data_IF_692838423187
#
_entry.id   IF_692838423187
#
_cell.length_a   1.000
_cell.length_b   1.000
_cell.length_c   1.000
_cell.angle_alpha   90.00
_cell.angle_beta   90.00
_cell.angle_gamma   90.00
#
_symmetry.space_group_name_H-M   'P 1'
#
loop_
_entity.id
_entity.type
_entity.pdbx_description
1 polymer ?
#
# COMPACT_ATOMS: atom_id res chain seq x y z
N UNK A 1 -11.56 -22.54 4.46
CA UNK A 1 -10.66 -21.64 3.65
C UNK A 1 -9.25 -22.09 4.61
N UNK A 2 -8.18 -22.51 3.72
CA UNK A 2 -6.64 -22.57 4.33
C UNK A 2 -6.37 -21.25 4.60
N UNK A 3 -5.33 -20.88 5.52
CA UNK A 3 -5.12 -19.62 5.50
C UNK A 3 -3.25 -19.80 5.08
N UNK A 4 -3.17 -19.00 3.60
CA UNK A 4 -2.08 -19.52 2.96
C UNK A 4 -1.74 -18.21 2.59
N UNK A 5 -2.02 -17.41 2.82
CA UNK A 5 -1.74 -16.06 2.33
C UNK A 5 -0.38 -15.41 3.05
N UNK A 6 0.29 -14.94 2.18
CA UNK A 6 1.53 -14.55 3.01
C UNK A 6 2.21 -13.30 2.69
N UNK A 7 2.35 -12.41 4.18
CA UNK A 7 2.89 -11.10 4.14
C UNK A 7 3.97 -10.66 3.65
N UNK A 8 4.23 -9.48 2.39
CA UNK A 8 5.88 -9.54 1.83
C UNK A 8 6.45 -8.07 3.04
N UNK A 9 7.89 -8.53 2.73
CA UNK A 9 8.40 -8.01 3.31
C UNK A 9 7.94 -6.45 2.97
N UNK A 10 8.42 -5.59 3.60
CA UNK A 10 8.16 -4.09 4.04
C UNK A 10 8.67 -3.49 2.24
N UNK A 11 10.15 -4.00 2.40
CA UNK A 11 10.82 -3.76 0.84
C UNK A 11 10.98 -4.59 -0.49
N UNK A 12 9.24 -5.20 -0.03
CA UNK A 12 9.23 -5.87 -1.49
C UNK A 12 9.20 -5.42 -2.65
N UNK A 13 10.11 -5.11 -3.84
CA UNK A 13 9.96 -4.78 -5.19
C UNK A 13 11.44 -3.61 -4.76
N UNK A 14 11.56 -2.85 -3.64
CA UNK A 14 12.12 -1.49 -3.60
C UNK A 14 13.28 -1.30 -5.10
N UNK A 15 14.09 -2.84 -4.99
CA UNK A 15 15.22 -2.52 -5.83
C UNK A 15 14.67 -2.29 -7.43
N UNK A 16 13.50 -2.94 -7.74
CA UNK A 16 13.16 -3.13 -9.09
C UNK A 16 12.31 -1.85 -9.35
N UNK A 17 11.90 -1.26 -8.34
CA UNK A 17 10.89 -0.02 -9.16
C UNK A 17 11.05 1.11 -8.44
N UNK A 18 11.98 1.10 -8.07
CA UNK A 18 12.90 2.32 -7.82
C UNK A 18 14.20 2.84 -8.33
N UNK A 19 14.42 2.99 -9.21
CA UNK A 19 15.62 3.55 -10.20
C UNK A 19 17.07 3.90 -9.14
N UNK A 20 18.37 3.13 -8.61
CA UNK A 20 19.23 4.09 -7.72
C UNK A 20 18.46 3.85 -6.06
N UNK A 21 18.06 2.04 -5.93
CA UNK A 21 17.75 1.83 -4.79
C UNK A 21 18.85 1.06 -4.39
N UNK A 22 19.90 1.08 -3.19
CA UNK A 22 20.69 0.00 -2.80
C UNK A 22 19.87 -1.22 -2.72
N UNK A 23 20.98 -2.09 -3.07
CA UNK A 23 20.65 -3.63 -2.95
C UNK A 23 20.51 -3.93 -1.95
N UNK A 24 20.49 -3.23 -0.82
CA UNK A 24 20.42 -3.51 0.78
C UNK A 24 18.97 -3.56 1.22
N UNK A 25 18.24 -3.14 0.27
CA UNK A 25 16.85 -3.02 0.79
C UNK A 25 16.48 -1.25 1.39
N UNK A 26 15.48 -1.45 2.38
CA UNK A 26 15.15 -0.08 2.70
C UNK A 26 16.17 0.19 3.71
N UNK A 27 17.24 -1.00 4.23
CA UNK A 27 17.78 -0.01 5.49
C UNK A 27 19.20 0.87 4.76
N UNK A 28 19.83 0.33 3.31
CA UNK A 28 20.36 1.12 2.53
C UNK A 28 20.27 2.34 2.16
N UNK A 29 18.98 2.72 2.13
CA UNK A 29 18.01 3.67 1.81
C UNK A 29 18.16 4.54 2.99
N UNK A 30 17.51 4.18 4.27
CA UNK A 30 17.75 4.86 5.50
C UNK A 30 19.16 5.07 5.81
N UNK A 31 20.41 4.18 5.39
CA UNK A 31 21.38 4.54 5.57
C UNK A 31 22.08 6.07 4.31
N UNK A 32 21.52 6.18 3.05
CA UNK A 32 21.61 7.40 2.71
C UNK A 32 21.11 8.26 2.61
N UNK A 33 19.89 7.89 3.62
CA UNK A 33 18.45 8.92 3.21
C UNK A 33 18.44 8.95 5.04
N UNK A 34 18.67 10.18 5.62
CA UNK A 34 18.19 10.48 7.22
C UNK A 34 16.75 10.43 7.12
N UNK A 35 16.00 10.85 6.40
CA UNK A 35 14.80 10.71 6.44
C UNK A 35 13.72 10.70 4.95
N UNK A 36 13.12 10.00 4.71
CA UNK A 36 12.26 9.81 3.60
C UNK A 36 11.46 10.86 3.25
N UNK A 37 11.02 12.25 4.22
CA UNK A 37 10.22 12.71 3.67
C UNK A 37 10.80 13.81 2.74
N UNK A 38 9.85 13.78 1.19
CA UNK A 38 10.56 14.39 0.51
C UNK A 38 10.62 15.91 0.43
N UNK A 39 11.77 16.86 0.14
CA UNK A 39 11.88 18.35 0.22
C UNK A 39 12.02 18.65 -1.31
N UNK A 40 10.78 19.25 -1.48
CA UNK A 40 10.70 19.99 -3.17
C UNK A 40 11.58 20.97 -3.68
N UNK A 41 12.48 21.31 -2.52
CA UNK A 41 13.42 22.17 -2.67
C UNK A 41 15.02 21.53 -2.97
N UNK A 42 15.17 20.01 -2.87
CA UNK A 42 16.13 19.63 -2.76
C UNK A 42 16.73 19.10 -3.77
N UNK A 43 17.51 18.07 -4.12
CA UNK A 43 18.05 17.19 -4.87
C UNK A 43 17.02 16.60 -5.53
N UNK A 44 16.60 17.09 -6.58
CA UNK A 44 15.34 16.26 -7.41
C UNK A 44 15.65 14.72 -7.56
N UNK A 45 16.91 13.73 -8.00
CA UNK A 45 17.03 12.78 -7.94
C UNK A 45 16.70 11.84 -6.62
N UNK A 46 17.46 12.46 -5.41
CA UNK A 46 17.29 12.09 -3.96
C UNK A 46 15.77 12.34 -3.94
N UNK A 47 14.82 13.10 -4.04
CA UNK A 47 13.61 13.51 -3.69
C UNK A 47 12.60 12.63 -4.27
N UNK A 48 13.12 12.21 -5.97
CA UNK A 48 12.10 11.58 -6.20
C UNK A 48 12.70 9.74 -6.12
N UNK A 49 14.05 9.40 -5.82
CA UNK A 49 14.14 8.40 -4.57
C UNK A 49 13.04 7.96 -3.39
N UNK A 50 13.50 9.23 -2.81
CA UNK A 50 12.54 9.05 -1.50
C UNK A 50 10.74 9.08 -1.48
N UNK A 51 10.47 9.56 -2.53
CA UNK A 51 8.84 9.30 -3.19
C UNK A 51 8.59 8.30 -3.76
N UNK A 52 9.60 7.46 -4.58
CA UNK A 52 9.42 6.54 -4.65
C UNK A 52 9.55 5.08 -3.89
N UNK A 53 10.54 5.32 -2.64
CA UNK A 53 10.68 4.30 -1.91
C UNK A 53 9.43 4.79 -0.94
N UNK A 54 9.02 5.24 -0.60
CA UNK A 54 7.50 5.73 -0.15
C UNK A 54 6.50 4.68 -0.92
N UNK A 55 6.30 5.04 -2.15
CA UNK A 55 4.97 4.71 -2.52
C UNK A 55 5.50 2.77 -2.97
N UNK A 56 6.24 1.99 -2.61
CA UNK A 56 6.89 0.78 -2.66
C UNK A 56 6.21 0.41 -1.28
N UNK A 57 6.96 1.13 -0.02
CA UNK A 57 6.89 0.88 1.36
C UNK A 57 5.06 0.52 1.54
N UNK A 58 4.49 1.47 1.02
CA UNK A 58 2.81 2.49 1.15
C UNK A 58 1.79 0.89 0.44
N UNK A 59 2.61 0.46 -0.71
CA UNK A 59 2.11 -0.37 -1.54
C UNK A 59 1.88 -2.00 -0.63
N UNK A 60 3.21 -2.40 0.10
CA UNK A 60 3.46 -3.06 0.69
C UNK A 60 2.59 -3.28 1.75
N UNK A 61 2.64 -2.16 2.62
CA UNK A 61 1.62 -1.94 3.45
C UNK A 61 0.19 -2.52 3.50
N UNK A 62 -0.26 -1.81 2.55
CA UNK A 62 -1.65 -1.66 2.03
C UNK A 62 -2.06 -3.15 1.61
N UNK A 63 -0.92 -3.88 0.85
CA UNK A 63 -1.19 -5.50 0.92
C UNK A 63 -1.15 -6.37 2.10
N UNK A 64 -0.11 -6.37 2.89
CA UNK A 64 0.20 -6.52 4.19
C UNK A 64 -1.06 -7.09 4.77
N UNK A 65 -1.82 -5.14 4.83
CA UNK A 65 -3.22 -5.18 5.45
C UNK A 65 -4.28 -5.51 5.13
N UNK A 66 -4.28 -6.34 3.81
CA UNK A 66 -5.47 -7.03 3.34
C UNK A 66 -5.16 -8.54 3.70
N UNK A 67 -4.20 -8.85 3.60
CA UNK A 67 -3.82 -10.41 4.37
C UNK A 67 -4.13 -10.35 5.41
N UNK A 68 -3.64 -9.56 6.50
CA UNK A 68 -4.13 -9.35 7.57
C UNK A 68 -5.55 -9.66 8.15
N UNK A 69 -6.30 -8.86 6.96
CA UNK A 69 -7.70 -8.77 6.84
C UNK A 69 -8.63 -10.23 6.89
N UNK A 70 -7.76 -10.94 5.54
CA UNK A 70 -8.74 -12.41 4.99
C UNK A 70 -8.25 -13.08 6.09
N UNK A 71 -7.27 -12.90 6.83
CA UNK A 71 -6.51 -13.85 8.08
C UNK A 71 -7.74 -14.06 9.03
N UNK A 72 -8.02 -12.66 9.60
CA UNK A 72 -8.68 -12.31 10.67
C UNK A 72 -10.55 -12.64 10.09
N UNK A 73 -10.38 -12.86 8.91
CA UNK A 73 -12.31 -13.27 8.66
C UNK A 73 -12.19 -15.02 8.58
N UNK A 74 -10.93 -15.22 8.29
CA UNK A 74 -11.19 -16.76 8.53
C UNK A 74 -11.06 -17.28 9.91
N UNK A 75 -10.18 -16.69 10.51
CA UNK A 75 -10.54 -16.87 12.20
C UNK A 75 -11.80 -16.69 13.14
N UNK A 76 -12.56 -15.54 12.28
CA UNK A 76 -13.52 -15.14 13.02
C UNK A 76 -14.89 -16.06 12.07
N UNK A 77 -15.02 -16.20 11.04
CA UNK A 77 -15.87 -17.88 10.68
C UNK A 77 -15.60 -18.85 11.24
N UNK A 78 -14.49 -19.30 11.80
CA UNK A 78 -14.06 -20.16 12.80
C UNK A 78 -14.55 -20.69 14.43
N UNK A 79 -14.85 -18.88 14.91
CA UNK A 79 -15.35 -18.29 15.86
C UNK A 79 -16.95 -18.70 16.13
N UNK A 80 -17.52 -18.04 14.62
CA UNK A 80 -18.90 -17.93 14.89
C UNK A 80 -19.85 -19.55 14.47
N UNK A 81 -18.59 -20.57 13.73
CA UNK A 81 -19.05 -21.90 14.81
C UNK A 81 -19.35 -22.30 15.68
N UNK A 82 -18.12 -21.55 16.46
CA UNK A 82 -17.91 -22.18 17.99
C UNK A 82 -20.20 -21.71 18.96
N UNK A 83 -19.64 -20.57 18.45
CA UNK A 83 -21.03 -19.82 18.39
C UNK A 83 -22.39 -20.47 18.32
N UNK A 84 -22.42 -21.08 17.00
CA UNK A 84 -23.55 -21.61 16.30
C UNK A 84 -23.60 -22.63 17.27
N UNK A 85 -22.73 -23.44 17.72
CA UNK A 85 -22.46 -24.58 18.78
C UNK A 85 -22.50 -24.69 19.82
N UNK A 86 -23.09 -23.36 20.24
CA UNK A 86 -23.02 -23.05 22.00
C UNK A 86 -24.54 -22.81 21.86
N UNK A 87 -25.52 -22.49 21.15
CA UNK A 87 -26.89 -22.39 20.43
C UNK A 87 -27.40 -24.22 20.89
N UNK A 88 -26.75 -25.22 19.89
CA UNK A 88 -26.94 -26.41 20.24
C UNK A 88 -26.65 -26.85 21.55
N UNK A 89 -26.01 -26.41 22.16
CA UNK A 89 -26.36 -27.01 23.70
C UNK A 89 -27.02 -26.34 24.77
N UNK A 90 -27.33 -24.87 24.60
CA UNK A 90 -28.17 -24.33 25.13
C UNK A 90 -29.76 -25.28 24.98
N UNK A 91 -30.06 -25.54 25.15
CA UNK A 91 -31.88 -26.86 24.41
C UNK A 91 -32.32 -25.45 24.45
N UNK A 92 -33.61 -25.80 25.21
CA UNK A 92 -34.66 -24.57 25.39
C UNK A 92 -34.50 -23.71 26.84
N UNK A 93 -33.47 -23.39 27.08
CA UNK A 93 -33.34 -22.42 28.27
C UNK A 93 -33.32 -21.26 27.40
N UNK A 94 -34.60 -20.37 28.21
CA UNK A 94 -34.48 -18.71 27.40
C UNK A 94 -33.20 -17.76 27.64
N UNK A 95 -32.77 -17.95 28.69
CA UNK A 95 -31.78 -17.31 29.34
C UNK A 95 -30.18 -17.70 28.48
N UNK A 96 -30.37 -18.94 27.94
CA UNK A 96 -29.06 -19.42 27.30
C UNK A 96 -29.21 -18.90 25.77
N UNK A 97 -30.62 -19.07 25.28
CA UNK A 97 -30.67 -18.57 24.45
C UNK A 97 -30.53 -16.86 23.39
N UNK A 98 -31.19 -16.30 24.86
CA UNK A 98 -30.65 -14.65 25.35
C UNK A 98 -29.47 -14.31 25.09
N UNK A 99 -28.73 -15.14 25.57
CA UNK A 99 -27.16 -15.12 26.30
C UNK A 99 -26.72 -14.87 24.14
N UNK A 100 -26.42 -16.12 24.10
CA UNK A 100 -26.22 -16.22 22.62
C UNK A 100 -26.60 -15.67 21.41
N UNK A 101 -28.02 -15.14 21.54
CA UNK A 101 -27.92 -13.97 20.57
C UNK A 101 -27.92 -12.70 20.88
N UNK A 102 -27.35 -11.86 21.82
CA UNK A 102 -26.84 -11.01 22.33
C UNK A 102 -25.38 -11.40 21.89
N UNK A 103 -24.75 -12.44 21.95
CA UNK A 103 -22.84 -12.82 21.50
C UNK A 103 -23.35 -12.72 19.76
N UNK A 104 -24.49 -13.26 19.18
CA UNK A 104 -24.48 -12.89 17.77
C UNK A 104 -24.18 -11.56 16.97
N UNK A 105 -25.58 -10.94 17.69
CA UNK A 105 -25.34 -9.71 17.44
C UNK A 105 -24.28 -8.86 17.77
N UNK A 106 -23.10 -8.92 19.29
CA UNK A 106 -22.10 -8.16 19.34
C UNK A 106 -20.91 -8.68 18.28
N UNK A 107 -20.93 -10.15 17.86
CA UNK A 107 -20.23 -10.52 16.90
C UNK A 107 -20.61 -10.01 15.63
N UNK A 108 -22.13 -9.89 14.92
CA UNK A 108 -21.98 -9.04 13.77
C UNK A 108 -21.68 -7.60 13.80
N UNK A 109 -21.87 -7.11 14.78
CA UNK A 109 -21.58 -5.45 14.69
C UNK A 109 -20.01 -5.34 14.82
N UNK A 110 -19.15 -6.15 15.63
CA UNK A 110 -17.81 -6.20 15.88
C UNK A 110 -16.97 -6.29 14.27
N UNK A 111 -17.89 -7.19 13.84
CA UNK A 111 -17.23 -7.44 12.12
C UNK A 111 -17.70 -6.58 11.01
N UNK A 112 -18.91 -5.50 11.43
CA UNK A 112 -19.00 -4.80 10.44
C UNK A 112 -17.70 -3.36 10.30
N UNK A 113 -17.67 -3.00 12.32
CA UNK A 113 -17.13 -2.10 12.64
C UNK A 113 -15.34 -2.17 11.86
N UNK A 114 -14.72 -3.44 12.25
CA UNK A 114 -13.39 -3.93 11.97
C UNK A 114 -13.48 -3.86 9.62
N UNK A 115 -14.39 -4.72 9.35
CA UNK A 115 -14.37 -4.52 7.57
C UNK A 115 -14.93 -3.13 7.14
N UNK A 116 -15.83 -1.87 8.09
CA UNK A 116 -15.33 -0.40 7.88
C UNK A 116 -14.16 -0.12 7.67
N UNK A 117 -13.48 -0.39 9.18
CA UNK A 117 -12.24 0.46 9.65
C UNK A 117 -10.87 -0.16 8.83
N UNK A 118 -10.96 -1.18 8.25
CA UNK A 118 -10.39 -1.39 7.15
C UNK A 118 -10.30 -1.42 5.61
N UNK A 119 -11.93 -1.05 4.87
CA UNK A 119 -12.11 -0.25 3.98
C UNK A 119 -11.45 1.32 4.12
N UNK A 120 -11.33 2.09 4.93
CA UNK A 120 -11.17 3.46 5.57
C UNK A 120 -9.51 3.62 5.17
N UNK A 121 -8.75 2.37 5.79
CA UNK A 121 -7.72 2.48 6.28
C UNK A 121 -7.07 2.29 4.50
N UNK A 122 -7.40 1.24 3.70
CA UNK A 122 -7.44 1.17 2.14
C UNK A 122 -7.67 2.30 1.38
N UNK A 123 -8.57 2.77 1.43
CA UNK A 123 -8.66 4.48 0.99
C UNK A 123 -7.80 5.34 1.52
N UNK A 124 -7.10 5.13 2.56
CA UNK A 124 -5.75 6.19 3.13
C UNK A 124 -4.82 5.50 2.17
N UNK A 125 -4.67 4.62 2.23
CA UNK A 125 -3.12 4.28 1.50
C UNK A 125 -3.59 4.27 -0.32
N UNK A 126 -4.33 4.52 -1.04
CA UNK A 126 -4.93 5.12 -2.03
C UNK A 126 -4.53 6.38 -2.36
N UNK A 127 -5.09 7.18 -1.37
CA UNK A 127 -5.22 8.59 -1.29
C UNK A 127 -3.55 9.19 -1.31
N UNK A 128 -2.79 8.08 0.15
CA UNK A 128 -1.50 8.25 0.55
C UNK A 128 -0.57 8.60 -1.06
N UNK A 129 -0.72 6.81 -1.92
CA UNK A 129 -0.26 6.43 -2.94
C UNK A 129 -0.80 7.62 -4.27
N UNK A 130 -1.87 8.05 -4.48
CA UNK A 130 -1.85 9.30 -5.39
C UNK A 130 -1.24 10.56 -5.07
N UNK A 131 -1.05 10.88 -3.48
CA UNK A 131 -0.57 12.29 -3.10
C UNK A 131 1.05 11.94 -3.38
N UNK A 132 1.60 10.80 -3.50
CA UNK A 132 2.71 10.89 -3.69
C UNK A 132 3.21 10.57 -5.45
N UNK A 133 2.43 9.77 -6.08
CA UNK A 133 2.37 10.06 -7.48
C UNK A 133 2.87 11.50 -8.09
N UNK A 134 1.40 12.30 -7.46
CA UNK A 134 1.34 13.78 -7.91
C UNK A 134 2.66 14.76 -7.65
N UNK A 135 3.33 14.39 -6.49
CA UNK A 135 4.73 14.97 -6.11
C UNK A 135 5.67 14.48 -7.23
N UNK A 136 5.97 13.25 -7.28
CA UNK A 136 6.68 12.48 -8.53
C UNK A 136 6.55 12.95 -9.64
N UNK A 137 5.44 13.51 -9.74
CA UNK A 137 4.67 14.56 -11.28
C UNK A 137 5.51 15.74 -11.08
N UNK A 138 5.28 16.42 -9.97
CA UNK A 138 5.88 17.71 -10.01
C UNK A 138 7.25 17.65 -9.69
N UNK A 139 8.01 16.81 -9.14
CA UNK A 139 9.58 16.69 -9.01
C UNK A 139 9.84 16.52 -10.80
N UNK A 140 9.54 15.83 -11.57
CA UNK A 140 9.31 15.70 -12.62
C UNK A 140 9.89 16.88 -13.23
N UNK A 141 8.47 17.41 -13.54
CA UNK A 141 8.04 18.70 -14.05
C UNK A 141 9.35 19.75 -13.98
N UNK A 142 9.46 19.84 -12.86
CA UNK A 142 10.41 20.80 -12.40
C UNK A 142 11.69 20.16 -12.93
N UNK A 143 12.71 19.57 -12.60
CA UNK A 143 13.29 18.86 -13.94
C UNK A 143 13.33 19.38 -14.87
N UNK A 144 12.44 19.02 -15.48
CA UNK A 144 12.08 19.37 -16.96
C UNK A 144 12.53 21.27 -17.59
N UNK A 145 11.35 21.83 -16.45
CA UNK A 145 11.20 23.03 -16.37
C UNK A 145 12.42 23.79 -15.92
N UNK A 146 13.32 23.57 -15.02
CA UNK A 146 14.81 24.28 -14.57
C UNK A 146 15.78 23.55 -15.66
N UNK A 147 15.51 22.77 -16.47
CA UNK A 147 16.63 22.74 -17.50
C UNK A 147 16.52 24.10 -18.25
N UNK A 148 16.18 25.01 -18.08
CA UNK A 148 16.06 25.81 -19.33
C UNK A 148 16.96 26.84 -19.84
N UNK A 149 18.41 26.50 -18.74
CA UNK A 149 19.67 26.43 -18.68
C UNK A 149 20.76 25.49 -18.73
N UNK A 150 20.04 24.89 -18.88
CA UNK A 150 21.30 23.40 -19.03
C UNK A 150 21.49 22.95 -20.21
N UNK A 151 22.88 22.62 -20.81
CA UNK A 151 23.40 21.74 -21.81
C UNK A 151 22.48 20.61 -22.49
N UNK A 152 21.70 20.32 -21.98
CA UNK A 152 20.58 18.82 -22.01
C UNK A 152 19.33 19.15 -23.04
N UNK A 153 18.98 20.94 -23.56
CA UNK A 153 18.30 21.00 -24.11
C UNK A 153 18.17 20.19 -25.30
N UNK A 154 19.46 19.81 -25.98
CA UNK A 154 19.12 18.51 -27.57
C UNK A 154 18.49 17.20 -26.51
N UNK A 155 18.42 16.55 -26.03
CA UNK A 155 18.12 15.83 -25.53
C UNK A 155 16.92 15.05 -25.32
N UNK A 156 16.13 15.87 -24.25
CA UNK A 156 14.43 16.19 -24.30
C UNK A 156 13.98 16.51 -25.67
N UNK A 157 14.72 16.88 -26.88
CA UNK A 157 13.97 16.91 -28.29
C UNK A 157 14.42 15.61 -28.92
N UNK A 158 15.60 14.95 -28.75
CA UNK A 158 16.08 13.66 -29.31
C UNK A 158 14.74 12.53 -28.93
N UNK A 159 14.77 12.44 -27.41
CA UNK A 159 14.35 11.05 -27.13
C UNK A 159 12.63 11.09 -27.48
N UNK A 160 11.69 12.31 -27.40
CA UNK A 160 10.03 12.50 -28.66
C UNK A 160 10.39 12.10 -29.61
N UNK A 161 11.71 12.59 -30.40
CA UNK A 161 11.78 12.41 -32.07
C UNK A 161 12.23 11.16 -32.41
N UNK A 162 12.93 10.32 -31.61
CA UNK A 162 13.39 9.09 -31.98
C UNK A 162 12.10 7.90 -31.40
N UNK A 163 11.54 8.42 -30.25
CA UNK A 163 10.26 7.85 -29.94
C UNK A 163 8.90 7.66 -30.43
N UNK A 164 8.50 9.05 -31.11
CA UNK A 164 7.61 9.12 -32.36
C UNK A 164 8.21 8.38 -33.55
N UNK A 165 9.01 8.75 -33.91
CA UNK A 165 9.68 7.75 -35.40
C UNK A 165 9.60 6.27 -35.22
N UNK A 166 9.99 5.88 -34.17
CA UNK A 166 9.89 4.38 -33.93
C UNK A 166 8.60 3.94 -33.88
N UNK A 167 7.48 4.58 -33.00
CA UNK A 167 5.79 4.52 -33.09
C UNK A 167 5.68 4.48 -34.33
N UNK A 168 5.89 5.60 -34.83
CA UNK A 168 5.43 6.35 -36.78
C UNK A 168 5.77 5.08 -37.97
N UNK A 169 6.78 4.27 -37.63
CA UNK A 169 7.65 3.42 -38.58
C UNK A 169 7.15 1.63 -38.16
N UNK A 170 5.99 1.79 -37.83
CA UNK A 170 5.67 -0.03 -37.68
C UNK A 170 4.22 0.64 -38.16
#
# INVERSE_FOLDING_TARGET
MADNFAERPEDYGLEDDCPGAPKTGLAGVLQQFKSLAPNMNGNMVEEQMKVCTRMVLAKNAKYNESVRMLKRLIERNNKFKAIEAQRDLGGTSQGALAANDNEVQRFVAQNAMDLDYWNAQMTAYDSYIVGLKEDQSRLARKALDGDQNSWLKPLGQLVQAATLKAALSN
#
